data_IF_139155062186
#
_entry.id   IF_139155062186
#
_cell.length_a   1.000
_cell.length_b   1.000
_cell.length_c   1.000
_cell.angle_alpha   90.00
_cell.angle_beta   90.00
_cell.angle_gamma   90.00
#
_symmetry.space_group_name_H-M   'P 1'
#
loop_
_entity.id
_entity.type
_entity.pdbx_description
1 polymer ?
#
# COMPACT_ATOMS: atom_id res chain seq x y z
N UNK A 1 -14.41 31.27 33.36
CA UNK A 1 -13.39 29.97 33.17
C UNK A 1 -13.55 29.75 31.47
N UNK A 2 -12.46 29.68 30.98
CA UNK A 2 -11.99 29.14 30.03
C UNK A 2 -11.24 27.83 29.77
N UNK A 3 -12.04 26.79 29.04
CA UNK A 3 -11.18 26.17 28.57
C UNK A 3 -11.50 25.12 27.31
N UNK A 4 -10.77 24.38 27.21
CA UNK A 4 -10.70 24.21 25.03
C UNK A 4 -11.48 22.92 24.97
N UNK A 5 -12.20 22.88 23.69
CA UNK A 5 -13.27 21.43 23.41
C UNK A 5 -12.86 20.59 22.62
N UNK A 6 -11.72 21.11 21.80
CA UNK A 6 -10.93 20.18 20.72
C UNK A 6 -10.64 21.32 19.43
N UNK A 7 -9.69 21.11 18.79
CA UNK A 7 -9.32 21.05 17.76
C UNK A 7 -10.03 20.46 16.31
N UNK A 8 -10.16 21.28 15.20
CA UNK A 8 -10.41 20.35 13.99
C UNK A 8 -10.49 21.23 12.93
N UNK A 9 -10.70 20.77 11.60
CA UNK A 9 -10.13 21.13 10.19
C UNK A 9 -11.84 21.65 9.34
N UNK A 10 -11.52 22.77 9.50
CA UNK A 10 -12.96 23.70 8.73
C UNK A 10 -12.91 24.27 7.42
N UNK A 11 -13.54 22.85 6.69
CA UNK A 11 -12.96 23.92 4.63
C UNK A 11 -14.57 24.61 4.62
N UNK A 12 -14.05 25.70 3.58
CA UNK A 12 -15.05 26.84 3.03
C UNK A 12 -14.39 26.37 1.97
N UNK A 13 -15.97 26.37 0.93
CA UNK A 13 -16.09 26.08 -0.28
C UNK A 13 -15.57 27.79 -0.72
N UNK A 14 -15.10 27.92 -2.22
CA UNK A 14 -14.78 29.07 -2.43
C UNK A 14 -15.58 29.10 -3.76
N UNK A 15 -15.97 29.99 -4.30
CA UNK A 15 -16.67 30.22 -5.99
C UNK A 15 -15.46 30.17 -6.78
N UNK A 16 -15.46 29.01 -7.70
CA UNK A 16 -14.20 29.60 -8.81
C UNK A 16 -12.96 29.32 -8.62
N UNK A 17 -12.27 28.95 -7.15
CA UNK A 17 -11.45 28.89 -7.10
C UNK A 17 -11.04 27.93 -5.63
N UNK A 18 -9.92 27.31 -5.29
CA UNK A 18 -9.45 26.12 -4.57
C UNK A 18 -10.03 26.68 -2.78
N UNK A 19 -10.88 25.66 -2.36
CA UNK A 19 -11.48 26.04 -1.17
C UNK A 19 -10.71 26.29 0.16
N UNK A 20 -10.87 27.37 1.01
CA UNK A 20 -9.94 27.96 2.45
C UNK A 20 -10.16 26.72 3.50
N UNK A 21 -8.76 26.09 3.78
CA UNK A 21 -8.93 24.91 4.23
C UNK A 21 -8.45 26.02 6.13
N UNK A 22 -9.01 25.95 6.78
CA UNK A 22 -8.83 26.35 8.44
C UNK A 22 -8.64 25.78 9.31
N UNK A 23 -7.42 25.64 9.99
CA UNK A 23 -7.48 25.07 11.51
C UNK A 23 -8.42 25.94 12.47
N UNK A 24 -9.02 25.11 13.25
CA UNK A 24 -9.69 26.01 14.36
C UNK A 24 -9.98 25.15 15.65
N UNK A 25 -10.03 26.14 16.93
CA UNK A 25 -10.16 25.66 17.65
C UNK A 25 -11.39 25.67 18.56
N UNK A 26 -12.20 25.19 19.20
CA UNK A 26 -13.93 25.11 19.68
C UNK A 26 -13.16 25.61 21.23
N UNK A 27 -13.74 26.11 21.83
CA UNK A 27 -13.56 26.59 22.99
C UNK A 27 -15.11 27.14 23.80
N UNK A 28 -15.07 26.81 25.59
CA UNK A 28 -16.23 27.82 26.07
C UNK A 28 -15.60 28.85 26.76
N UNK A 29 -16.42 29.94 26.43
CA UNK A 29 -16.40 31.33 27.20
C UNK A 29 -17.52 31.07 28.46
N UNK A 30 -17.80 31.27 29.79
CA UNK A 30 -18.82 30.25 30.47
C UNK A 30 -20.44 29.64 30.19
N UNK A 31 -21.28 29.88 29.48
CA UNK A 31 -22.06 29.25 28.99
C UNK A 31 -22.21 28.82 27.09
N UNK A 32 -21.70 29.67 26.80
CA UNK A 32 -21.13 29.62 25.05
C UNK A 32 -20.19 28.88 24.56
N UNK A 33 -20.33 28.29 23.62
CA UNK A 33 -19.29 27.83 22.92
C UNK A 33 -18.78 28.58 21.76
N UNK A 34 -17.18 29.17 21.31
CA UNK A 34 -16.82 30.12 20.45
C UNK A 34 -15.96 29.11 19.86
N UNK A 35 -15.59 29.30 18.43
CA UNK A 35 -14.40 29.10 17.63
C UNK A 35 -13.76 30.02 17.33
N UNK A 36 -12.39 29.78 17.38
CA UNK A 36 -11.23 30.62 16.80
C UNK A 36 -10.93 29.84 15.58
N UNK A 37 -10.32 31.13 14.83
CA UNK A 37 -9.07 30.48 13.50
C UNK A 37 -7.77 30.23 14.95
N UNK A 38 -7.00 29.08 14.19
CA UNK A 38 -5.46 28.90 14.72
C UNK A 38 -4.74 29.17 13.79
N UNK A 39 -4.84 28.47 12.34
CA UNK A 39 -4.10 28.46 11.32
C UNK A 39 -4.88 28.38 9.95
N UNK A 40 -3.97 29.10 8.87
CA UNK A 40 -5.15 29.00 7.51
C UNK A 40 -3.99 27.96 6.90
N UNK A 41 -4.53 26.98 6.24
CA UNK A 41 -3.94 25.35 5.49
C UNK A 41 -4.15 25.19 4.43
N UNK A 42 -4.84 26.39 3.11
CA UNK A 42 -4.86 26.38 2.10
C UNK A 42 -4.44 25.65 1.30
N UNK A 43 -2.54 26.02 1.49
CA UNK A 43 -1.81 25.25 1.04
C UNK A 43 -0.77 24.23 0.98
N UNK A 44 -1.88 23.46 1.83
CA UNK A 44 -2.14 22.35 1.83
C UNK A 44 -2.41 20.82 0.76
N UNK A 45 -1.99 20.19 0.03
CA UNK A 45 -2.62 19.00 -0.76
C UNK A 45 -3.44 18.80 0.04
N UNK A 46 -4.77 18.05 -0.56
CA UNK A 46 -5.94 17.39 0.15
C UNK A 46 -5.71 16.02 1.00
N UNK A 47 -4.83 15.40 0.48
CA UNK A 47 -4.12 14.07 1.28
C UNK A 47 -3.88 14.61 2.95
N UNK A 48 -3.02 15.63 2.78
CA UNK A 48 -2.52 15.60 4.20
C UNK A 48 -3.97 16.40 5.19
N UNK A 49 -4.98 17.54 4.18
CA UNK A 49 -5.90 17.83 5.12
C UNK A 49 -6.56 16.63 5.34
N UNK A 50 -7.11 15.38 5.13
CA UNK A 50 -8.08 14.62 5.08
C UNK A 50 -7.14 13.55 6.29
N UNK A 51 -5.85 13.62 6.69
CA UNK A 51 -5.10 12.64 7.53
C UNK A 51 -5.19 13.61 8.85
N UNK A 52 -5.05 15.16 8.32
CA UNK A 52 -5.39 16.12 9.68
C UNK A 52 -6.91 15.96 10.20
N UNK A 53 -7.69 15.91 9.22
CA UNK A 53 -9.42 15.92 9.70
C UNK A 53 -9.46 14.49 10.40
N UNK A 54 -8.76 13.02 10.46
CA UNK A 54 -8.85 12.05 10.61
C UNK A 54 -7.95 11.98 12.40
N UNK A 55 -6.80 12.73 12.41
CA UNK A 55 -6.35 13.04 13.52
C UNK A 55 -7.02 13.44 14.77
N UNK A 56 -7.47 14.83 13.92
CA UNK A 56 -8.45 15.66 14.95
C UNK A 56 -9.79 14.91 15.56
N UNK A 57 -10.19 14.35 14.76
CA UNK A 57 -11.44 13.57 14.99
C UNK A 57 -11.37 12.09 16.09
N UNK A 58 -10.06 12.04 15.58
CA UNK A 58 -9.25 11.00 17.13
C UNK A 58 -9.20 9.60 16.44
N UNK A 59 -9.20 9.32 15.03
CA UNK A 59 -8.19 8.42 14.27
C UNK A 59 -6.83 8.24 15.07
N UNK A 60 -6.69 6.81 15.33
CA UNK A 60 -5.48 6.38 15.40
C UNK A 60 -4.36 6.18 14.02
N UNK A 61 -3.64 7.10 14.01
CA UNK A 61 -2.74 6.75 12.07
C UNK A 61 -1.75 6.52 12.49
N UNK A 62 -1.68 5.10 11.97
CA UNK A 62 -0.25 4.47 12.10
C UNK A 62 0.74 4.83 10.44
N UNK A 63 1.75 5.07 10.66
CA UNK A 63 2.67 5.06 9.74
C UNK A 63 2.61 3.86 8.37
N UNK A 64 2.57 4.17 7.01
CA UNK A 64 2.36 3.30 6.26
C UNK A 64 3.42 2.06 6.14
N UNK A 65 3.50 0.42 6.50
CA UNK A 65 4.38 -0.01 6.40
C UNK A 65 5.30 -0.18 7.63
N UNK A 66 4.62 0.62 8.50
CA UNK A 66 5.54 0.47 9.97
C UNK A 66 4.00 -0.52 10.93
N UNK A 67 4.10 -1.44 11.94
CA UNK A 67 3.51 -2.33 12.77
C UNK A 67 2.95 -3.83 11.95
N UNK A 68 4.14 -3.70 10.80
CA UNK A 68 3.99 -5.07 10.26
C UNK A 68 4.88 -5.98 10.69
N UNK A 69 4.62 -6.77 11.43
CA UNK A 69 6.04 -7.81 11.69
C UNK A 69 5.72 -9.33 10.53
N UNK A 70 7.13 -9.44 9.82
CA UNK A 70 7.55 -10.83 9.39
C UNK A 70 7.17 -12.02 10.03
N UNK A 71 5.90 -12.70 10.32
CA UNK A 71 5.29 -13.62 10.61
C UNK A 71 6.03 -15.24 10.38
N UNK A 72 6.21 -15.23 9.21
CA UNK A 72 6.92 -16.14 8.41
C UNK A 72 8.07 -15.77 7.07
N UNK A 73 8.66 -16.39 6.76
CA UNK A 73 9.32 -16.51 5.45
C UNK A 73 9.33 -17.58 4.20
N UNK A 74 7.98 -17.65 3.31
CA UNK A 74 8.01 -18.58 2.53
C UNK A 74 9.29 -19.23 2.25
N UNK A 75 9.32 -20.94 1.78
CA UNK A 75 10.76 -21.13 1.45
C UNK A 75 10.43 -20.83 0.10
N UNK A 76 11.54 -20.75 -0.27
CA UNK A 76 11.65 -20.33 -1.75
C UNK A 76 13.47 -20.21 -2.50
N UNK A 77 13.82 -20.73 -1.84
CA UNK A 77 15.34 -20.81 -1.96
C UNK A 77 15.42 -22.16 -3.41
N UNK A 78 14.63 -23.08 -3.17
CA UNK A 78 14.84 -24.41 -4.26
C UNK A 78 14.10 -23.45 -5.64
N UNK A 79 13.12 -22.85 -5.45
CA UNK A 79 13.15 -22.23 -6.84
C UNK A 79 13.99 -21.09 -7.27
N UNK A 80 14.45 -20.84 -6.13
CA UNK A 80 15.42 -19.68 -6.78
C UNK A 80 16.95 -20.41 -7.02
N UNK A 81 17.24 -21.43 -6.52
CA UNK A 81 18.39 -22.33 -6.69
C UNK A 81 18.19 -22.56 -8.74
N UNK A 82 16.95 -23.15 -8.95
CA UNK A 82 16.69 -23.48 -10.20
C UNK A 82 16.71 -22.75 -11.02
N UNK A 83 15.70 -21.00 -10.75
CA UNK A 83 15.68 -19.84 -11.58
C UNK A 83 17.34 -19.23 -12.30
N UNK A 84 18.41 -19.43 -10.89
CA UNK A 84 20.01 -19.34 -11.16
C UNK A 84 20.54 -20.23 -12.10
N UNK A 85 20.41 -21.89 -12.01
CA UNK A 85 20.78 -22.17 -12.75
C UNK A 85 20.35 -22.37 -14.45
N UNK A 86 19.05 -22.37 -14.56
CA UNK A 86 18.68 -21.65 -16.05
C UNK A 86 19.33 -20.56 -16.81
N UNK A 87 19.25 -19.78 -16.10
CA UNK A 87 20.25 -18.79 -16.24
C UNK A 87 21.39 -18.37 -16.46
N UNK A 88 22.15 -19.48 -16.11
CA UNK A 88 23.84 -19.84 -15.95
C UNK A 88 23.91 -21.19 -16.88
N UNK A 89 22.85 -21.31 -17.33
CA UNK A 89 22.93 -22.84 -18.49
C UNK A 89 22.49 -22.12 -19.81
N UNK A 90 21.94 -20.71 -19.72
CA UNK A 90 21.54 -19.88 -20.97
C UNK A 90 20.27 -20.15 -21.97
N UNK A 91 19.44 -21.31 -20.85
CA UNK A 91 18.14 -21.41 -21.04
C UNK A 91 17.30 -20.41 -21.51
N UNK A 92 17.49 -19.34 -21.02
CA UNK A 92 16.42 -17.98 -21.27
C UNK A 92 16.46 -17.69 -23.15
N UNK A 93 18.02 -17.54 -23.07
CA UNK A 93 18.66 -17.29 -24.68
C UNK A 93 18.14 -18.50 -25.93
N UNK A 94 18.03 -19.44 -24.97
CA UNK A 94 17.74 -20.52 -25.71
C UNK A 94 16.31 -20.86 -26.22
N UNK A 95 15.08 -20.08 -25.34
CA UNK A 95 13.73 -20.02 -25.86
C UNK A 95 13.43 -18.94 -26.66
N UNK A 96 14.15 -17.74 -26.03
CA UNK A 96 13.61 -16.38 -27.22
C UNK A 96 14.99 -15.57 -26.37
N UNK A 97 15.31 -14.76 -27.63
CA UNK A 97 16.33 -13.97 -27.51
C UNK A 97 16.22 -12.23 -27.38
N UNK A 98 14.92 -12.14 -26.40
CA UNK A 98 14.41 -11.11 -25.99
C UNK A 98 13.30 -11.21 -25.04
N UNK A 99 13.18 -10.43 -23.93
CA UNK A 99 12.06 -10.91 -22.24
C UNK A 99 10.79 -10.53 -23.53
N UNK A 100 10.18 -11.88 -23.09
CA UNK A 100 8.76 -11.82 -23.64
C UNK A 100 7.42 -12.83 -22.69
N UNK A 101 6.74 -12.56 -22.10
CA UNK A 101 5.56 -13.38 -21.45
C UNK A 101 5.95 -15.13 -21.64
N UNK A 102 5.49 -15.16 -22.90
CA UNK A 102 5.80 -16.54 -23.26
C UNK A 102 6.81 -17.23 -22.70
N UNK A 103 8.67 -16.47 -23.31
CA UNK A 103 9.67 -17.37 -22.18
C UNK A 103 9.64 -17.68 -20.77
N UNK A 104 8.85 -16.42 -19.98
CA UNK A 104 8.68 -16.31 -19.05
C UNK A 104 7.63 -17.34 -18.21
N UNK A 105 6.60 -17.89 -19.06
CA UNK A 105 5.96 -19.09 -18.70
C UNK A 105 6.24 -20.26 -19.67
N UNK A 106 7.38 -20.56 -19.99
CA UNK A 106 7.60 -21.55 -20.67
C UNK A 106 9.40 -21.79 -19.69
N UNK A 107 9.85 -20.84 -19.23
CA UNK A 107 10.75 -21.12 -18.06
C UNK A 107 10.17 -21.35 -17.13
N UNK A 108 8.92 -20.92 -16.09
CA UNK A 108 7.83 -21.53 -15.24
C UNK A 108 7.32 -22.86 -15.60
N UNK A 109 6.96 -23.29 -16.28
CA UNK A 109 6.98 -24.68 -16.52
C UNK A 109 8.18 -25.42 -16.34
N UNK A 110 9.17 -25.32 -16.87
CA UNK A 110 10.66 -25.73 -17.00
C UNK A 110 11.06 -25.96 -15.40
N UNK A 111 10.50 -24.92 -15.00
CA UNK A 111 10.80 -25.10 -13.15
C UNK A 111 9.90 -25.79 -12.09
N UNK A 112 8.58 -25.64 -12.64
CA UNK A 112 7.69 -26.19 -12.56
C UNK A 112 7.70 -27.94 -12.10
N UNK A 113 8.28 -28.20 -13.45
CA UNK A 113 8.54 -29.73 -13.65
C UNK A 113 10.23 -30.20 -12.91
N UNK A 114 10.77 -29.42 -12.33
CA UNK A 114 12.08 -29.67 -11.68
C UNK A 114 11.73 -29.66 -10.25
N UNK A 115 11.00 -28.93 -9.88
CA UNK A 115 10.81 -28.84 -8.72
C UNK A 115 9.66 -29.93 -8.18
N UNK A 116 8.34 -29.90 -8.68
CA UNK A 116 7.43 -30.97 -8.50
C UNK A 116 6.49 -31.80 -9.39
N UNK A 117 7.25 -32.50 -10.10
CA UNK A 117 6.77 -33.25 -11.45
C UNK A 117 5.33 -34.02 -11.23
N UNK A 118 4.58 -33.15 -11.83
CA UNK A 118 3.55 -33.37 -11.87
C UNK A 118 2.36 -33.30 -13.89
N UNK A 119 1.34 -33.94 -13.32
CA UNK A 119 0.02 -34.06 -14.62
C UNK A 119 0.11 -32.61 -15.16
N UNK A 120 -0.56 -32.26 -16.18
CA UNK A 120 -0.39 -30.79 -16.01
C UNK A 120 -1.65 -30.44 -15.89
N UNK A 121 -2.62 -30.63 -15.61
CA UNK A 121 -4.21 -30.57 -14.74
C UNK A 121 -3.17 -30.36 -13.35
N UNK A 122 -3.07 -31.55 -12.59
CA UNK A 122 -1.83 -31.10 -11.40
C UNK A 122 -1.24 -30.25 -10.93
N UNK A 123 -0.15 -29.60 -11.74
CA UNK A 123 0.63 -28.58 -11.58
C UNK A 123 -0.52 -27.53 -11.45
N UNK A 124 -0.69 -27.33 -12.89
CA UNK A 124 -1.84 -25.83 -12.49
C UNK A 124 -2.59 -25.65 -11.43
N UNK A 125 -3.64 -27.03 -11.24
CA UNK A 125 -4.08 -26.98 -9.46
C UNK A 125 -3.35 -26.74 -8.28
N UNK A 126 -1.46 -27.24 -8.38
CA UNK A 126 -0.84 -26.71 -7.62
C UNK A 126 -0.74 -24.90 -7.06
N UNK A 127 -0.61 -24.42 -8.22
CA UNK A 127 -0.59 -23.06 -8.47
C UNK A 127 -1.38 -22.23 -7.15
N UNK A 128 -2.72 -22.87 -7.49
CA UNK A 128 -3.74 -22.03 -6.73
C UNK A 128 -3.58 -22.70 -4.79
N UNK A 129 -2.49 -23.65 -4.69
CA UNK A 129 -2.09 -23.58 -3.22
C UNK A 129 -1.15 -22.76 -3.03
N UNK A 130 -0.16 -21.75 -3.81
CA UNK A 130 0.90 -21.09 -4.02
C UNK A 130 0.90 -19.65 -4.04
N UNK A 131 1.41 -18.64 -3.41
CA UNK A 131 1.22 -17.33 -3.44
C UNK A 131 1.81 -17.06 -5.42
N UNK A 132 1.27 -18.07 -5.93
CA UNK A 132 1.92 -17.64 -7.51
C UNK A 132 0.32 -17.42 -8.26
N UNK A 133 -1.08 -18.17 -7.48
CA UNK A 133 -2.78 -17.38 -8.36
C UNK A 133 -2.77 -16.49 -8.26
N UNK A 134 -2.40 -15.54 -7.20
CA UNK A 134 -3.07 -14.15 -6.84
C UNK A 134 -1.88 -13.20 -7.84
#
# INVERSE_FOLDING_TARGET
MYYIVGMHIHIVPNRGSRPTILLRESYREGKKVKKRTMANLSHLPMHQVELLRAVFQGADLQPAGLGFVVERSQPHGHVEAVHRMMARLGLPGLIAGKSCPERDRVLALIAARILDPQTRLATTRSWAATTLAD
#
